data_IF_406533491137
#
_entry.id   IF_406533491137
#
_cell.length_a   1.000
_cell.length_b   1.000
_cell.length_c   1.000
_cell.angle_alpha   90.00
_cell.angle_beta   90.00
_cell.angle_gamma   90.00
#
_symmetry.space_group_name_H-M   'P 1'
#
loop_
_entity.id
_entity.type
_entity.pdbx_description
1 polymer ?
#
# COMPACT_ATOMS: atom_id res chain seq x y z
N UNK A 1 -7.02 -3.25 -28.52
CA UNK A 1 -8.20 -2.96 -27.64
C UNK A 1 -6.91 -3.19 -26.20
N UNK A 2 -6.43 -1.86 -25.56
CA UNK A 2 -5.82 -2.51 -23.98
C UNK A 2 -7.17 -2.83 -23.03
N UNK A 3 -7.03 -4.23 -23.02
CA UNK A 3 -7.76 -5.05 -21.98
C UNK A 3 -7.30 -4.28 -20.60
N UNK A 4 -8.26 -3.29 -20.01
CA UNK A 4 -8.35 -2.96 -18.75
C UNK A 4 -8.08 -3.90 -18.12
N UNK A 5 -6.76 -4.55 -17.47
CA UNK A 5 -6.52 -5.45 -16.38
C UNK A 5 -7.47 -4.95 -15.36
N UNK A 6 -8.29 -5.91 -15.20
CA UNK A 6 -9.20 -6.50 -13.52
C UNK A 6 -8.28 -6.53 -12.57
N UNK A 7 -8.25 -5.41 -11.72
CA UNK A 7 -7.44 -5.74 -10.66
C UNK A 7 -8.47 -6.51 -9.08
N UNK A 8 -7.76 -6.85 -7.92
CA UNK A 8 -8.60 -7.32 -6.98
C UNK A 8 -8.40 -7.07 -6.18
N UNK A 9 -8.66 -6.61 -5.30
CA UNK A 9 -8.59 -5.73 -3.91
C UNK A 9 -8.49 -6.49 -2.65
N UNK A 10 -7.75 -6.08 -1.50
CA UNK A 10 -7.77 -7.21 -0.47
C UNK A 10 -8.91 -6.87 0.55
N UNK A 11 -9.25 -7.61 1.33
CA UNK A 11 -10.12 -7.33 2.47
C UNK A 11 -9.25 -6.04 3.65
N UNK A 12 -8.16 -6.23 2.93
CA UNK A 12 -7.30 -5.21 4.57
C UNK A 12 -7.31 -3.61 3.27
N UNK A 13 -7.55 -3.47 2.34
CA UNK A 13 -7.30 -2.20 1.93
C UNK A 13 -8.46 -1.05 1.97
N UNK A 14 -8.32 0.09 2.28
CA UNK A 14 -9.20 1.19 2.60
C UNK A 14 -8.48 2.24 3.50
N UNK A 15 -9.27 2.93 4.13
CA UNK A 15 -8.44 4.04 4.56
C UNK A 15 -8.20 3.66 6.22
N UNK A 16 -7.06 4.16 6.75
CA UNK A 16 -6.94 3.90 7.74
C UNK A 16 -6.13 5.20 8.56
N UNK A 17 -6.48 5.42 9.85
CA UNK A 17 -6.07 6.81 10.50
C UNK A 17 -5.62 6.76 11.45
N UNK A 18 -4.48 7.14 11.76
CA UNK A 18 -3.67 7.27 13.13
C UNK A 18 -3.38 8.84 13.34
N UNK A 19 -3.08 8.94 14.37
CA UNK A 19 -2.77 10.97 15.11
C UNK A 19 -3.41 11.60 14.07
N UNK A 20 -4.51 11.54 14.02
CA UNK A 20 -5.69 12.38 12.91
C UNK A 20 -4.68 12.84 11.62
N UNK A 21 -3.74 11.95 11.30
CA UNK A 21 -3.29 11.53 9.22
C UNK A 21 -4.55 10.40 9.11
N UNK A 22 -4.84 10.68 7.67
CA UNK A 22 -5.51 9.65 7.06
C UNK A 22 -4.88 8.83 5.80
N UNK A 23 -4.50 7.52 5.43
CA UNK A 23 -3.77 7.43 4.36
C UNK A 23 -5.32 6.56 3.78
N UNK A 24 -4.85 6.18 2.34
CA UNK A 24 -5.70 5.24 1.65
C UNK A 24 -4.42 3.73 1.41
N UNK A 25 -4.66 2.80 2.62
CA UNK A 25 -3.91 1.59 2.09
C UNK A 25 -5.01 0.86 0.90
N UNK A 26 -3.71 0.67 -0.30
CA UNK A 26 -4.57 -0.33 -1.48
C UNK A 26 -3.37 -1.68 -1.87
N UNK A 27 -4.10 -2.45 -1.52
CA UNK A 27 -3.42 -4.29 -1.52
C UNK A 27 -4.42 -4.81 -2.39
N UNK A 28 -3.51 -4.69 -3.94
CA UNK A 28 -3.77 -5.36 -5.06
C UNK A 28 -3.32 -6.09 -5.68
N UNK A 29 -3.64 -7.14 -6.50
CA UNK A 29 -3.17 -7.78 -7.94
C UNK A 29 -3.93 -7.91 -9.37
N UNK A 30 -3.85 -8.59 -10.29
CA UNK A 30 -4.09 -8.95 -11.53
C UNK A 30 -5.14 -9.76 -11.11
N UNK A 31 -6.69 -9.52 -11.21
CA UNK A 31 -8.10 -10.75 -10.87
C UNK A 31 -7.91 -11.81 -11.63
N UNK A 32 -7.99 -12.36 -10.62
CA UNK A 32 -8.23 -14.00 -11.04
C UNK A 32 -6.92 -14.81 -11.45
N UNK A 33 -5.86 -13.65 -10.73
CA UNK A 33 -4.55 -14.71 -10.99
C UNK A 33 -4.27 -14.80 -9.34
N UNK A 34 -2.61 -16.12 -9.36
CA UNK A 34 -1.97 -16.42 -8.11
C UNK A 34 -1.03 -15.31 -8.10
N UNK A 35 -0.75 -14.42 -8.84
CA UNK A 35 0.56 -13.09 -8.47
C UNK A 35 0.33 -12.57 -7.19
N UNK A 36 1.54 -12.34 -6.96
CA UNK A 36 1.60 -11.50 -5.79
C UNK A 36 1.16 -10.08 -5.62
N UNK A 37 1.13 -9.66 -4.40
CA UNK A 37 0.33 -8.71 -4.31
C UNK A 37 1.11 -7.29 -4.00
N UNK A 38 0.37 -6.47 -5.03
CA UNK A 38 0.79 -5.12 -4.47
C UNK A 38 0.59 -4.33 -3.49
N UNK A 39 1.21 -3.08 -2.81
CA UNK A 39 1.00 -2.24 -1.72
C UNK A 39 1.16 -1.46 -2.24
N UNK A 40 0.24 -0.37 -2.43
CA UNK A 40 0.25 1.25 -2.52
C UNK A 40 -0.32 2.10 -1.23
N UNK A 41 0.22 3.06 -0.39
CA UNK A 41 -0.18 3.77 0.33
C UNK A 41 -0.52 5.41 -0.39
N UNK A 42 -1.14 5.94 -0.64
CA UNK A 42 -2.20 7.11 -0.64
C UNK A 42 -2.24 8.23 0.01
N UNK A 43 -1.19 9.38 0.72
CA UNK A 43 -1.75 9.77 1.42
C UNK A 43 -2.88 11.39 1.05
N UNK A 44 -2.88 11.29 1.96
CA UNK A 44 -4.62 13.09 2.06
C UNK A 44 -4.06 14.28 0.55
N UNK A 45 -2.68 13.73 0.38
CA UNK A 45 -2.17 15.32 -0.50
C UNK A 45 -1.63 14.27 -2.01
N UNK A 46 -2.19 13.33 -2.14
CA UNK A 46 -2.52 12.45 -3.08
C UNK A 46 -0.50 11.86 -3.67
N UNK A 47 -0.08 11.22 -2.97
CA UNK A 47 1.30 11.04 -2.75
C UNK A 47 1.40 10.07 -2.34
N UNK A 48 1.78 9.05 -3.27
CA UNK A 48 2.03 7.43 -3.62
C UNK A 48 3.30 6.61 -3.12
N UNK A 49 3.06 6.06 -1.87
CA UNK A 49 4.42 5.38 -1.72
C UNK A 49 4.09 3.82 -2.27
N UNK A 50 4.82 2.94 -2.90
CA UNK A 50 4.93 2.00 -3.54
C UNK A 50 6.17 1.42 -2.99
N UNK A 51 5.87 -0.14 -2.89
CA UNK A 51 7.30 -1.03 -2.22
C UNK A 51 7.49 -1.99 -3.75
N UNK A 52 8.98 -1.95 -3.62
CA UNK A 52 9.67 -2.52 -4.99
C UNK A 52 9.13 -3.86 -4.90
N UNK A 53 9.38 -4.83 -4.23
CA UNK A 53 9.09 -5.88 -3.58
C UNK A 53 7.78 -6.36 -3.25
N UNK A 54 7.02 -7.14 -4.23
CA UNK A 54 5.69 -7.59 -4.35
C UNK A 54 5.62 -8.65 -3.31
N UNK A 55 4.41 -8.78 -2.38
CA UNK A 55 4.09 -10.20 -1.47
C UNK A 55 3.84 -11.45 -1.18
N UNK A 56 3.96 -12.03 -1.24
CA UNK A 56 3.35 -13.28 -1.37
C UNK A 56 1.80 -13.40 -0.94
N UNK A 57 1.28 -13.04 0.06
CA UNK A 57 0.39 -12.57 0.58
C UNK A 57 -0.41 -11.44 1.14
N UNK A 58 -2.08 -10.76 0.54
CA UNK A 58 -1.96 -9.91 0.96
C UNK A 58 -2.16 -9.60 2.75
N UNK A 59 -2.08 -10.30 3.51
CA UNK A 59 -1.35 -10.44 4.72
C UNK A 59 -0.70 -9.85 5.44
N UNK A 60 0.48 -10.45 4.16
CA UNK A 60 2.59 -9.71 4.21
C UNK A 60 2.53 -8.17 4.02
N UNK A 61 1.69 -7.89 3.04
CA UNK A 61 1.51 -6.26 2.59
C UNK A 61 0.76 -5.48 4.14
N UNK A 62 -0.24 -5.83 4.31
CA UNK A 62 -0.86 -5.40 5.49
C UNK A 62 -0.02 -5.47 6.81
N UNK A 63 0.78 -6.30 7.04
CA UNK A 63 1.96 -6.23 7.66
C UNK A 63 3.04 -5.27 7.82
N UNK A 64 3.66 -5.38 6.66
CA UNK A 64 4.52 -4.50 6.40
C UNK A 64 4.30 -3.04 6.50
N UNK A 65 2.56 -2.58 5.60
CA UNK A 65 2.18 -1.23 6.24
C UNK A 65 2.07 -0.95 7.70
N UNK A 66 1.78 -2.20 7.97
CA UNK A 66 1.85 -1.58 10.25
C UNK A 66 3.26 -1.30 10.70
N UNK A 67 4.00 -2.42 10.04
CA UNK A 67 5.62 -2.45 10.58
C UNK A 67 6.31 -0.79 9.96
N UNK A 68 6.03 0.00 8.90
CA UNK A 68 6.63 1.06 8.56
C UNK A 68 5.67 1.84 9.40
N UNK A 69 4.53 1.92 9.74
CA UNK A 69 3.75 2.73 10.46
C UNK A 69 4.38 2.43 12.12
N UNK A 70 4.56 1.71 12.39
CA UNK A 70 5.53 1.17 14.02
C UNK A 70 7.03 1.90 14.00
N UNK A 71 7.77 1.77 12.83
CA UNK A 71 8.91 2.07 12.72
C UNK A 71 9.14 3.60 12.42
N UNK A 72 8.08 4.53 11.72
CA UNK A 72 8.78 5.62 11.31
C UNK A 72 7.47 6.41 11.18
N UNK A 73 6.57 6.08 11.96
CA UNK A 73 5.00 6.49 11.98
C UNK A 73 4.57 6.90 10.74
N UNK A 74 2.81 6.81 10.75
CA UNK A 74 2.02 7.16 9.39
C UNK A 74 2.38 8.68 8.57
N UNK A 75 2.80 9.57 9.60
CA UNK A 75 3.38 11.32 8.71
C UNK A 75 4.01 10.65 7.94
N UNK A 76 4.86 9.66 7.98
CA UNK A 76 6.07 9.22 7.15
C UNK A 76 5.72 9.17 5.04
N UNK A 77 4.46 8.98 5.13
CA UNK A 77 3.67 9.12 3.91
C UNK A 77 3.11 10.31 3.33
N UNK A 78 3.80 11.49 4.25
CA UNK A 78 2.98 12.68 4.23
C UNK A 78 3.84 13.34 2.99
N UNK A 79 4.88 13.00 2.49
CA UNK A 79 6.05 13.45 1.64
C UNK A 79 7.01 14.30 2.49
N UNK A 80 7.90 14.35 2.86
CA UNK A 80 9.40 14.54 2.96
C UNK A 80 9.94 13.63 3.41
N UNK A 81 10.68 12.26 2.82
CA UNK A 81 11.93 11.93 3.02
C UNK A 81 12.42 11.13 1.73
N UNK A 82 13.44 10.67 1.66
CA UNK A 82 13.75 9.83 0.04
C UNK A 82 13.05 8.68 0.30
N UNK A 83 13.02 7.68 -1.05
CA UNK A 83 12.32 6.41 -1.53
C UNK A 83 13.21 5.37 -0.36
N UNK A 84 11.84 4.77 0.65
CA UNK A 84 12.28 4.13 1.73
C UNK A 84 12.93 2.92 1.14
N UNK A 85 14.14 2.64 0.41
CA UNK A 85 15.11 1.64 -0.53
C UNK A 85 14.71 0.37 0.87
N UNK A 86 13.30 -0.21 0.98
CA UNK A 86 13.50 -1.73 1.16
C UNK A 86 13.23 -2.52 0.22
#
# INVERSE_FOLDING_TARGET
MSKKEKLEHSEFSGEFEDDGITVLVDIFRPAGTQQDWQLEVISEEDDVTTWDEPFATDKDAWEEFLATCERDGIRSFLGDEEPAVH
#
